data_IF_837441875169
#
_entry.id   IF_837441875169
#
_cell.length_a   1.000
_cell.length_b   1.000
_cell.length_c   1.000
_cell.angle_alpha   90.00
_cell.angle_beta   90.00
_cell.angle_gamma   90.00
#
_symmetry.space_group_name_H-M   'P 1'
#
loop_
_entity.id
_entity.type
_entity.pdbx_description
1 polymer ?
#
# COMPACT_ATOMS: atom_id res chain seq x y z
N UNK A 1 -39.22 -9.68 -12.93
CA UNK A 1 -38.71 -8.60 -11.45
C UNK A 1 -38.69 -7.49 -11.71
N UNK A 2 -39.36 -6.47 -11.13
CA UNK A 2 -39.67 -5.05 -11.58
C UNK A 2 -38.12 -4.93 -11.21
N UNK A 3 -37.81 -3.59 -12.94
CA UNK A 3 -36.10 -3.74 -12.91
C UNK A 3 -35.72 -2.44 -11.56
N UNK A 4 -36.50 -1.49 -11.14
CA UNK A 4 -36.13 -0.96 -9.96
C UNK A 4 -36.10 -1.59 -8.50
N UNK A 5 -36.55 -2.79 -8.44
CA UNK A 5 -36.50 -4.22 -7.35
C UNK A 5 -35.06 -4.30 -7.62
N UNK A 6 -34.50 -4.68 -8.82
CA UNK A 6 -33.37 -5.34 -8.97
C UNK A 6 -32.33 -4.21 -8.83
N UNK A 7 -32.13 -2.85 -9.38
CA UNK A 7 -31.41 -1.78 -9.15
C UNK A 7 -31.14 -1.58 -7.81
N UNK A 8 -32.41 -1.76 -6.92
CA UNK A 8 -31.98 -1.86 -5.23
C UNK A 8 -31.46 -2.84 -4.91
N UNK A 9 -31.87 -4.16 -5.67
CA UNK A 9 -30.45 -5.34 -5.05
C UNK A 9 -29.18 -5.28 -5.16
N UNK A 10 -29.24 -4.84 -6.44
CA UNK A 10 -27.67 -4.50 -6.49
C UNK A 10 -26.87 -3.49 -5.63
N UNK A 11 -27.61 -1.99 -5.84
CA UNK A 11 -26.70 -1.00 -4.66
C UNK A 11 -27.00 -1.53 -3.26
N UNK A 12 -28.18 -2.56 -2.91
CA UNK A 12 -27.86 -3.14 -1.62
C UNK A 12 -26.64 -3.87 -1.24
N UNK A 13 -26.46 -4.75 -2.53
CA UNK A 13 -25.18 -5.88 -2.42
C UNK A 13 -23.89 -5.16 -2.44
N UNK A 14 -24.41 -4.39 -3.34
CA UNK A 14 -22.81 -3.26 -3.01
C UNK A 14 -22.42 -2.76 -2.34
N UNK A 15 -23.60 -1.99 -1.51
CA UNK A 15 -23.26 -1.23 -0.10
C UNK A 15 -22.71 -2.51 1.16
N UNK A 16 -23.27 -3.94 0.68
CA UNK A 16 -22.64 -4.63 1.88
C UNK A 16 -21.80 -5.11 1.65
N UNK A 17 -20.99 -5.65 0.35
CA UNK A 17 -19.82 -5.84 0.04
C UNK A 17 -18.50 -4.45 0.46
N UNK A 18 -19.13 -3.22 0.50
CA UNK A 18 -18.06 -2.51 0.87
C UNK A 18 -17.94 -2.19 2.29
N UNK A 19 -19.25 -2.59 2.91
CA UNK A 19 -19.29 -3.16 4.09
C UNK A 19 -18.13 -4.47 4.77
N UNK A 20 -19.12 -5.22 4.07
CA UNK A 20 -17.31 -6.17 4.44
C UNK A 20 -16.19 -5.75 4.46
N UNK A 21 -15.83 -5.37 3.21
CA UNK A 21 -14.26 -4.72 3.20
C UNK A 21 -13.59 -3.46 4.12
N UNK A 22 -14.72 -3.06 4.61
CA UNK A 22 -14.52 -2.52 5.73
C UNK A 22 -14.12 -2.93 7.02
N UNK A 23 -15.07 -3.98 7.33
CA UNK A 23 -14.94 -4.69 8.41
C UNK A 23 -13.42 -5.73 8.29
N UNK A 24 -13.05 -6.43 7.38
CA UNK A 24 -11.48 -6.89 7.12
C UNK A 24 -10.60 -5.55 6.90
N UNK A 25 -10.99 -4.67 6.55
CA UNK A 25 -9.82 -3.62 6.99
C UNK A 25 -9.51 -3.55 8.11
N UNK A 26 -10.38 -2.78 9.12
CA UNK A 26 -10.24 -3.13 10.70
C UNK A 26 -10.26 -3.83 11.24
N UNK A 27 -9.81 -4.99 10.51
CA UNK A 27 -9.46 -6.62 11.88
C UNK A 27 -10.95 -6.33 12.64
N UNK A 28 -12.01 -6.18 12.13
CA UNK A 28 -13.57 -6.39 13.03
C UNK A 28 -13.27 -5.75 13.94
N UNK A 29 -12.80 -4.62 14.33
CA UNK A 29 -12.27 -3.47 15.13
C UNK A 29 -11.36 -3.50 15.96
N UNK A 30 -10.13 -4.60 15.53
CA UNK A 30 -8.86 -4.86 16.13
C UNK A 30 -7.71 -3.79 16.19
N UNK A 31 -8.28 -3.64 14.40
CA UNK A 31 -7.00 -2.12 13.86
C UNK A 31 -7.82 -1.23 13.91
N UNK A 32 -7.06 0.11 14.39
CA UNK A 32 -7.48 1.35 13.79
C UNK A 32 -6.62 2.02 12.88
N UNK A 33 -7.48 2.23 11.55
CA UNK A 33 -6.84 2.85 10.54
C UNK A 33 -7.17 4.04 10.27
N UNK A 34 -6.22 4.93 10.34
CA UNK A 34 -6.03 6.74 9.84
C UNK A 34 -5.35 7.03 9.30
N UNK A 35 -5.65 8.33 8.24
CA UNK A 35 -5.07 9.06 7.50
C UNK A 35 -3.91 9.80 8.45
N UNK A 36 -3.31 9.99 8.29
CA UNK A 36 -1.72 11.12 8.83
C UNK A 36 -1.35 11.63 8.16
N UNK A 37 -1.03 12.74 8.95
CA UNK A 37 -0.08 14.14 8.02
C UNK A 37 1.16 14.73 8.47
N UNK A 38 2.13 14.56 7.74
CA UNK A 38 3.40 14.56 8.35
C UNK A 38 4.17 15.72 7.65
N UNK A 39 4.28 16.89 8.80
CA UNK A 39 4.44 18.41 8.47
C UNK A 39 6.11 18.44 8.29
N UNK A 40 7.35 18.59 7.28
CA UNK A 40 8.54 19.03 7.35
C UNK A 40 8.85 20.14 6.10
N UNK A 41 9.90 19.63 5.28
CA UNK A 41 9.95 20.58 4.12
C UNK A 41 8.85 20.26 3.07
N UNK A 42 8.38 18.94 2.89
CA UNK A 42 7.23 18.90 2.43
C UNK A 42 6.35 18.14 3.09
N UNK A 43 5.04 18.48 2.66
CA UNK A 43 3.70 17.65 3.70
C UNK A 43 3.36 16.38 3.08
N UNK A 44 4.01 15.12 3.94
CA UNK A 44 3.46 13.73 3.67
C UNK A 44 2.17 13.52 4.30
N UNK A 45 1.47 12.50 3.56
CA UNK A 45 0.37 12.04 3.63
C UNK A 45 0.06 10.57 3.81
N UNK A 46 -0.15 10.37 4.55
CA UNK A 46 -0.27 8.33 4.66
C UNK A 46 -1.71 7.82 5.40
N UNK A 47 -1.08 6.63 5.47
CA UNK A 47 -2.41 5.96 6.27
C UNK A 47 -1.83 4.92 6.93
N UNK A 48 -2.15 4.75 9.00
CA UNK A 48 -1.47 4.61 9.57
C UNK A 48 -2.18 3.27 9.73
N UNK A 49 -2.03 2.31 9.94
CA UNK A 49 -2.52 0.91 10.58
C UNK A 49 -2.10 0.26 11.59
N UNK A 50 -2.35 0.35 12.83
CA UNK A 50 -1.99 0.05 14.10
C UNK A 50 -3.28 -0.65 15.15
N UNK A 51 -2.73 -1.84 15.76
CA UNK A 51 -3.19 -2.32 16.99
C UNK A 51 -3.75 -1.66 18.03
N UNK A 52 -5.17 -1.57 18.48
CA UNK A 52 -5.93 -1.15 19.28
C UNK A 52 -5.16 -1.91 20.47
N UNK A 53 -4.82 -3.08 20.92
CA UNK A 53 -4.99 -4.04 21.83
C UNK A 53 -3.31 -3.47 22.40
N UNK A 54 -2.40 -3.30 21.49
CA UNK A 54 -0.57 -3.82 21.66
C UNK A 54 -0.15 -2.73 21.16
N UNK A 55 -0.60 -1.72 21.02
CA UNK A 55 0.44 -0.06 20.74
C UNK A 55 1.51 0.01 21.10
N UNK A 56 1.53 -0.44 22.68
CA UNK A 56 2.29 0.32 23.50
C UNK A 56 3.44 -0.70 23.01
N UNK A 57 4.61 -0.13 22.32
CA UNK A 57 5.89 -1.02 21.55
C UNK A 57 5.85 -2.41 20.74
N UNK A 58 4.65 -2.29 20.27
CA UNK A 58 4.39 -2.73 18.84
C UNK A 58 5.78 -2.37 17.68
N UNK A 59 6.17 -3.03 17.20
CA UNK A 59 7.25 -2.81 16.30
C UNK A 59 6.72 -1.79 15.22
N UNK A 60 7.44 -0.60 14.60
CA UNK A 60 6.86 0.04 13.76
C UNK A 60 7.41 -0.41 11.93
N UNK A 61 6.86 -0.26 10.84
CA UNK A 61 7.32 -0.69 9.72
C UNK A 61 6.18 0.79 8.85
N UNK A 62 7.17 1.16 8.39
CA UNK A 62 7.24 2.05 7.17
C UNK A 62 7.49 1.55 5.74
N UNK A 63 6.60 1.94 4.56
CA UNK A 63 5.97 1.12 3.59
C UNK A 63 5.74 2.78 2.44
N UNK A 64 6.52 2.57 1.18
CA UNK A 64 7.06 3.43 0.40
C UNK A 64 6.80 2.57 -1.03
N UNK A 65 5.72 3.34 -2.19
CA UNK A 65 5.29 3.16 -3.26
C UNK A 65 6.10 3.61 -4.52
N UNK A 66 5.84 2.61 -5.65
CA UNK A 66 6.36 3.00 -6.87
C UNK A 66 5.63 4.43 -7.69
N UNK A 67 6.56 4.91 -8.29
CA UNK A 67 6.80 6.03 -9.52
C UNK A 67 4.70 6.04 -9.53
N UNK A 68 4.44 5.30 -10.23
CA UNK A 68 3.17 5.42 -11.04
C UNK A 68 2.20 5.66 -9.42
N UNK A 69 2.12 5.06 -8.30
CA UNK A 69 1.47 4.73 -8.00
C UNK A 69 0.87 5.73 -6.29
N UNK A 70 0.15 5.37 -5.81
CA UNK A 70 0.31 6.90 -4.26
C UNK A 70 0.13 5.02 -2.97
N UNK A 71 0.01 5.70 -1.87
CA UNK A 71 0.11 4.40 -0.58
C UNK A 71 -1.03 3.34 -0.92
N UNK A 72 -1.88 3.05 -2.04
CA UNK A 72 -2.98 2.37 -1.60
C UNK A 72 -2.88 0.86 -2.77
N UNK A 73 -0.98 0.82 -3.12
CA UNK A 73 -1.34 -0.59 -3.19
C UNK A 73 -0.26 -1.52 -2.55
N UNK A 74 -0.01 -0.96 -1.19
CA UNK A 74 0.68 -1.33 -0.39
C UNK A 74 -0.22 -1.76 0.89
N UNK A 75 -1.77 -1.01 0.49
CA UNK A 75 -2.85 -1.27 1.62
C UNK A 75 -2.72 -2.91 1.97
N UNK A 76 -2.71 -3.63 1.44
CA UNK A 76 -2.19 -5.13 1.78
C UNK A 76 -1.45 -5.39 2.47
N UNK A 77 -0.09 -5.46 2.20
CA UNK A 77 0.96 -5.35 2.81
C UNK A 77 0.72 -5.33 4.64
N UNK A 78 0.59 -3.55 4.56
CA UNK A 78 0.20 -3.03 5.79
C UNK A 78 -1.04 -3.39 6.28
N UNK A 79 -1.88 -3.88 6.06
CA UNK A 79 -3.05 -4.68 6.75
C UNK A 79 -2.68 -5.82 7.74
N UNK A 80 -1.80 -6.33 6.71
CA UNK A 80 -1.41 -7.81 6.74
C UNK A 80 -0.34 -7.98 8.20
N UNK A 81 0.98 -6.71 7.90
CA UNK A 81 1.25 -6.12 9.13
C UNK A 81 0.83 -6.21 10.41
N UNK A 82 -0.44 -5.28 10.05
CA UNK A 82 -0.57 -4.43 11.45
C UNK A 82 -1.64 -5.62 12.26
N UNK A 83 -2.73 -6.63 11.39
CA UNK A 83 -2.93 -7.58 12.06
C UNK A 83 -2.01 -8.66 12.70
N UNK A 84 -0.44 -8.63 12.73
CA UNK A 84 0.58 -9.45 13.38
C UNK A 84 1.17 -8.20 14.90
N UNK A 85 0.32 -7.35 14.59
CA UNK A 85 0.52 -6.66 15.68
C UNK A 85 2.10 -5.20 15.72
N UNK A 86 1.97 -5.01 13.70
CA UNK A 86 2.80 -3.81 13.88
C UNK A 86 1.91 -2.52 14.09
N UNK A 87 2.89 -1.51 14.17
CA UNK A 87 2.75 -0.40 13.28
C UNK A 87 3.11 -0.13 12.15
N UNK A 88 1.73 0.09 11.60
CA UNK A 88 2.23 -0.10 9.55
C UNK A 88 1.70 1.14 8.94
N UNK A 89 3.20 2.35 8.72
CA UNK A 89 2.63 3.27 7.90
C UNK A 89 2.55 3.43 6.83
N UNK A 90 1.74 3.76 5.38
CA UNK A 90 2.03 3.75 4.32
C UNK A 90 2.08 5.05 3.66
N UNK A 91 2.73 5.50 3.09
CA UNK A 91 2.95 7.44 2.47
C UNK A 91 2.80 7.02 1.65
N UNK A 92 2.45 8.70 0.84
CA UNK A 92 2.47 9.12 -0.46
C UNK A 92 3.97 9.65 -0.49
N UNK A 93 5.10 9.41 -1.33
CA UNK A 93 6.21 9.47 -1.64
C UNK A 93 5.90 11.11 -2.10
N UNK A 94 7.05 12.15 -2.09
CA UNK A 94 7.20 13.60 -2.23
C UNK A 94 6.67 13.44 -3.84
N UNK A 95 5.82 14.30 -3.86
CA UNK A 95 5.14 14.47 -5.44
C UNK A 95 3.99 14.03 -5.85
N UNK A 96 3.87 12.83 -5.47
CA UNK A 96 2.21 11.90 -5.56
C UNK A 96 1.53 11.97 -4.27
N UNK A 97 0.30 11.16 -4.62
CA UNK A 97 -1.04 10.99 -4.18
C UNK A 97 -1.14 12.58 -3.67
N UNK A 98 -1.34 12.42 -2.29
CA UNK A 98 -1.97 13.94 -1.26
C UNK A 98 -0.64 14.83 -0.59
N UNK A 99 0.84 14.34 -1.00
CA UNK A 99 2.03 14.86 -0.36
C UNK A 99 2.58 16.01 -1.11
N UNK A 100 2.55 16.88 -0.79
CA UNK A 100 3.40 18.18 -1.31
C UNK A 100 4.56 17.77 -2.17
N UNK A 101 5.56 19.14 -2.69
CA UNK A 101 6.91 18.75 -3.37
C UNK A 101 6.47 18.24 -5.07
N UNK A 102 7.91 17.93 -5.37
CA UNK A 102 7.72 17.80 -6.80
C UNK A 102 8.93 16.42 -6.78
N UNK A 103 8.61 15.14 -7.83
CA UNK A 103 9.65 14.39 -7.49
C UNK A 103 11.00 14.80 -8.13
N UNK A 104 11.07 15.64 -8.99
CA UNK A 104 12.73 16.53 -8.98
C UNK A 104 13.42 17.34 -8.07
N UNK A 105 12.46 17.62 -6.77
CA UNK A 105 13.04 17.88 -5.49
C UNK A 105 14.45 17.77 -4.84
N UNK A 106 15.21 18.59 -4.25
CA UNK A 106 15.97 18.21 -3.67
C UNK A 106 16.58 16.89 -2.85
N UNK A 107 14.80 16.72 -2.25
CA UNK A 107 14.91 15.11 -1.30
C UNK A 107 15.19 13.83 -2.11
N UNK A 108 16.12 13.05 -1.97
CA UNK A 108 15.73 11.47 -2.76
C UNK A 108 15.51 10.93 -1.74
N UNK A 109 15.34 11.39 -0.42
CA UNK A 109 14.47 10.19 0.31
C UNK A 109 12.91 10.24 -0.05
N UNK A 110 12.77 10.91 -1.12
CA UNK A 110 10.75 10.97 -1.47
C UNK A 110 10.27 11.36 0.15
N UNK A 111 10.73 11.72 1.23
CA UNK A 111 9.70 11.97 2.46
C UNK A 111 9.46 10.61 3.24
N UNK A 112 10.85 9.63 2.66
CA UNK A 112 10.67 8.63 3.75
C UNK A 112 11.82 8.66 5.03
N UNK A 113 12.67 9.75 4.98
CA UNK A 113 13.65 10.06 6.16
C UNK A 113 12.62 10.43 7.31
N UNK A 114 11.54 11.73 6.79
CA UNK A 114 10.96 12.38 7.86
C UNK A 114 9.80 11.84 8.12
N UNK A 115 9.48 10.85 7.30
CA UNK A 115 8.24 9.65 8.09
C UNK A 115 8.49 8.57 9.08
N UNK A 116 10.05 7.98 8.49
CA UNK A 116 10.90 7.60 9.47
C UNK A 116 10.88 7.99 10.91
N UNK A 117 11.43 9.09 10.94
CA UNK A 117 11.55 10.02 12.13
C UNK A 117 10.49 9.93 12.84
N UNK A 118 8.99 10.59 12.48
CA UNK A 118 7.68 10.58 12.78
C UNK A 118 7.30 9.30 13.20
N UNK A 119 7.39 8.53 12.46
CA UNK A 119 6.94 7.23 12.84
C UNK A 119 7.79 6.03 13.57
N UNK A 120 9.13 6.71 14.21
CA UNK A 120 10.12 6.52 15.44
C UNK A 120 9.72 7.38 16.90
N UNK A 121 9.29 8.30 16.73
CA UNK A 121 8.96 9.49 17.69
C UNK A 121 7.24 8.97 18.25
N UNK A 122 5.96 8.87 17.04
CA UNK A 122 4.78 8.19 17.49
C UNK A 122 4.82 6.95 17.80
N UNK A 123 5.92 6.22 17.63
CA UNK A 123 5.63 4.67 17.82
C UNK A 123 6.33 4.27 19.65
N UNK A 124 7.43 5.17 19.68
CA UNK A 124 8.15 5.17 20.34
C UNK A 124 9.46 4.05 20.71
N UNK A 125 9.53 3.93 19.64
CA UNK A 125 10.93 3.16 19.06
C UNK A 125 11.72 3.37 18.45
N UNK A 126 13.37 2.96 18.48
CA UNK A 126 14.40 3.08 18.05
C UNK A 126 14.78 2.14 17.04
N UNK A 127 14.35 1.40 16.37
CA UNK A 127 14.35 1.00 15.05
C UNK A 127 13.05 1.21 14.10
N UNK A 128 12.90 1.14 12.90
CA UNK A 128 11.87 0.51 12.17
C UNK A 128 12.17 -0.28 11.24
N UNK A 129 11.12 -1.22 10.31
CA UNK A 129 11.08 -1.37 9.15
C UNK A 129 11.07 -0.95 8.21
N UNK A 130 11.95 -1.51 7.19
CA UNK A 130 11.48 -0.63 5.93
C UNK A 130 11.21 -1.30 4.60
N UNK A 131 9.87 -1.06 4.09
CA UNK A 131 9.46 -1.83 2.93
C UNK A 131 9.24 -0.44 2.17
N UNK A 132 9.82 -0.93 0.70
CA UNK A 132 9.82 -0.21 -0.67
C UNK A 132 9.34 -0.77 -1.66
N UNK A 133 8.54 -0.07 -2.86
CA UNK A 133 8.38 -1.14 -4.28
C UNK A 133 8.89 0.20 -5.38
N UNK A 134 9.84 -0.65 -6.12
CA UNK A 134 9.82 0.23 -7.43
C UNK A 134 10.85 1.45 -7.09
N UNK A 135 10.32 2.46 -7.22
CA UNK A 135 11.28 4.21 -6.49
C UNK A 135 11.11 3.96 -5.48
N UNK A 136 9.76 3.59 -4.45
CA UNK A 136 9.88 3.67 -3.04
C UNK A 136 10.99 2.77 -2.31
N UNK A 137 11.21 1.36 -3.19
CA UNK A 137 12.33 0.70 -2.84
C UNK A 137 13.86 1.61 -2.98
N UNK A 138 13.95 2.18 -4.12
CA UNK A 138 15.22 3.40 -4.23
C UNK A 138 15.28 4.28 -2.94
N UNK A 139 14.28 4.77 -2.32
CA UNK A 139 13.83 5.88 -1.30
C UNK A 139 14.07 5.13 -0.59
N UNK A 140 13.48 4.22 0.00
CA UNK A 140 14.39 3.42 1.43
C UNK A 140 15.61 2.79 1.67
N UNK A 141 16.25 2.28 0.98
CA UNK A 141 17.34 1.81 0.68
C UNK A 141 18.60 3.34 1.05
N UNK A 142 17.58 4.32 0.14
CA UNK A 142 18.52 6.01 0.06
C UNK A 142 18.53 6.36 1.95
N UNK A 143 17.31 6.15 2.41
CA UNK A 143 17.25 6.50 3.65
C UNK A 143 17.64 5.51 5.32
N UNK A 144 17.97 4.30 4.76
CA UNK A 144 18.41 3.58 5.10
C UNK A 144 20.39 3.72 5.62
N UNK A 145 20.61 4.20 3.89
CA UNK A 145 21.66 4.59 4.08
C UNK A 145 22.03 5.93 4.63
N UNK A 146 21.19 6.62 4.82
CA UNK A 146 21.24 8.12 5.36
C UNK A 146 21.00 8.38 6.56
N UNK A 147 20.97 7.23 7.52
CA UNK A 147 21.05 7.63 9.11
C UNK A 147 20.00 7.25 9.53
N UNK A 148 18.86 7.10 8.82
CA UNK A 148 17.37 6.43 9.44
C UNK A 148 17.97 4.93 10.20
N UNK A 149 17.59 4.68 11.47
CA UNK A 149 17.65 3.80 12.03
C UNK A 149 16.91 2.40 11.98
N UNK A 150 17.25 1.76 11.01
CA UNK A 150 16.15 0.44 10.69
C UNK A 150 16.83 -0.77 11.08
N UNK A 151 15.66 -1.73 11.03
CA UNK A 151 16.12 -2.64 11.58
C UNK A 151 15.89 -3.88 10.83
N UNK A 152 15.08 -3.88 9.09
CA UNK A 152 14.97 -4.34 8.47
C UNK A 152 14.74 -3.87 7.22
N UNK A 153 15.36 -4.56 5.89
CA UNK A 153 14.57 -3.72 4.63
C UNK A 153 14.13 -4.63 3.88
N UNK A 154 12.98 -4.40 3.37
CA UNK A 154 12.11 -5.14 1.97
C UNK A 154 12.30 -4.24 0.69
N UNK A 155 12.77 -5.32 -0.21
CA UNK A 155 13.23 -3.79 -1.62
C UNK A 155 12.43 -4.92 -2.59
N UNK A 156 10.98 -4.18 -3.13
CA UNK A 156 9.91 -4.99 -4.26
C UNK A 156 10.27 -4.25 -5.40
N UNK A 157 11.11 -5.18 -6.34
CA UNK A 157 11.06 -5.20 -7.69
C UNK A 157 11.84 -3.12 -7.96
N UNK A 158 12.82 -3.26 -7.05
CA UNK A 158 13.75 -2.07 -6.96
C UNK A 158 14.69 -1.45 -6.10
N UNK A 159 15.15 -0.51 -5.67
CA UNK A 159 16.30 -0.40 -4.84
C UNK A 159 17.86 -1.33 -4.95
N UNK A 160 17.57 -1.94 -6.14
CA UNK A 160 19.26 -2.54 -6.32
C UNK A 160 19.84 -1.95 -7.89
N UNK A 161 21.20 -2.16 -7.39
CA UNK A 161 21.92 -1.83 -8.77
C UNK A 161 22.41 -0.09 -8.42
N UNK A 162 23.93 -0.52 -8.99
CA UNK A 162 24.60 1.05 -9.12
C UNK A 162 24.13 2.67 -9.82
N UNK A 163 23.19 2.00 -10.66
CA UNK A 163 22.86 3.20 -11.47
C UNK A 163 21.80 3.99 -10.78
N UNK A 164 20.74 3.91 -9.78
CA UNK A 164 19.95 4.38 -9.05
C UNK A 164 20.57 5.49 -8.43
N UNK A 165 21.50 5.27 -8.05
CA UNK A 165 22.48 6.62 -7.06
C UNK A 165 23.64 6.61 -7.53
N UNK A 166 24.11 6.90 -8.60
CA UNK A 166 25.24 7.24 -9.06
C UNK A 166 24.83 8.64 -8.90
N UNK A 167 24.53 9.75 -8.26
CA UNK A 167 24.59 11.45 -8.80
C UNK A 167 24.44 11.15 -7.29
N UNK A 168 24.13 10.63 -6.07
CA UNK A 168 24.42 10.95 -4.97
C UNK A 168 25.06 11.13 -4.13
N UNK A 169 25.28 12.39 -3.81
CA UNK A 169 26.63 12.65 -2.77
C UNK A 169 26.89 12.69 -2.27
N UNK A 170 27.56 10.93 -1.57
CA UNK A 170 26.79 10.53 -0.20
C UNK A 170 26.97 9.62 -0.07
N UNK A 171 28.15 8.38 -0.29
CA UNK A 171 28.71 7.20 -0.79
C UNK A 171 27.14 6.23 0.07
N UNK A 172 27.01 5.15 -0.46
CA UNK A 172 26.04 3.99 -0.54
C UNK A 172 26.30 3.55 1.08
N UNK A 173 25.66 3.13 2.16
CA UNK A 173 25.72 2.41 3.14
C UNK A 173 25.59 1.09 2.17
N UNK A 174 26.42 0.43 1.94
CA UNK A 174 26.61 -0.89 0.58
C UNK A 174 25.62 -2.24 1.54
N UNK A 175 25.35 -2.19 3.19
CA UNK A 175 24.71 -3.11 3.83
C UNK A 175 23.65 -2.72 4.74
N UNK A 176 22.38 -2.65 4.98
CA UNK A 176 21.13 -2.43 5.27
C UNK A 176 21.17 -3.37 6.39
N UNK A 177 20.30 -3.47 7.32
CA UNK A 177 19.94 -4.32 7.86
C UNK A 177 18.88 -5.32 7.11
N UNK A 178 19.46 -6.63 7.49
CA UNK A 178 18.26 -8.04 7.38
C UNK A 178 17.52 -7.35 5.68
N UNK A 179 18.48 -7.72 5.13
CA UNK A 179 17.64 -7.08 3.36
C UNK A 179 16.81 -8.22 3.09
N UNK A 180 15.65 -7.94 2.35
CA UNK A 180 14.65 -9.33 1.22
C UNK A 180 14.93 -8.15 0.31
N UNK A 181 15.69 -9.11 -0.89
CA UNK A 181 15.23 -8.56 -2.18
C UNK A 181 14.03 -9.48 -2.76
N UNK A 182 12.77 -8.80 -3.67
CA UNK A 182 11.89 -9.39 -4.46
C UNK A 182 11.54 -8.90 -5.69
N UNK A 183 11.77 -9.80 -6.15
CA UNK A 183 12.37 -9.47 -7.99
C UNK A 183 11.20 -10.26 -8.47
N UNK A 184 10.05 -9.91 -9.45
CA UNK A 184 8.90 -10.53 -10.47
C UNK A 184 9.30 -10.91 -11.18
N UNK A 185 9.42 -12.80 -11.52
CA UNK A 185 9.75 -13.38 -12.68
C UNK A 185 9.72 -12.52 -13.98
N UNK A 186 8.27 -11.87 -14.02
CA UNK A 186 8.17 -11.26 -15.24
C UNK A 186 8.11 -10.15 -15.39
N UNK A 187 9.33 -9.20 -14.21
CA UNK A 187 9.37 -8.09 -13.85
C UNK A 187 10.41 -7.28 -15.55
N UNK A 188 9.56 -6.35 -16.42
CA UNK A 188 10.50 -5.92 -17.12
C UNK A 188 11.15 -4.89 -17.14
N UNK A 189 11.70 -4.54 -15.89
CA UNK A 189 12.86 -3.50 -15.54
C UNK A 189 14.19 -4.29 -15.52
N UNK A 190 14.19 -5.92 -14.91
CA UNK A 190 14.82 -6.09 -14.60
C UNK A 190 15.88 -7.03 -15.52
N UNK A 191 16.71 -7.31 -16.27
CA UNK A 191 17.58 -8.30 -16.99
C UNK A 191 18.09 -9.56 -16.13
N UNK A 192 18.25 -10.27 -16.12
CA UNK A 192 18.83 -11.82 -15.37
C UNK A 192 20.07 -11.06 -14.99
N UNK A 193 20.95 -10.64 -16.47
CA UNK A 193 22.82 -10.18 -15.44
C UNK A 193 22.22 -8.77 -14.81
N UNK A 194 21.39 -7.72 -14.99
CA UNK A 194 21.27 -6.90 -14.13
C UNK A 194 21.20 -7.14 -12.55
N UNK A 195 20.02 -8.12 -12.31
CA UNK A 195 20.54 -9.09 -11.14
C UNK A 195 21.61 -9.51 -10.51
N UNK A 196 22.12 -10.29 -11.25
CA UNK A 196 23.04 -10.38 -10.94
C UNK A 196 23.86 -9.23 -10.58
N UNK A 197 24.78 -7.93 -11.38
CA UNK A 197 25.57 -7.30 -10.94
C UNK A 197 24.73 -6.19 -8.94
N UNK A 198 23.51 -5.80 -9.42
CA UNK A 198 22.90 -5.16 -8.47
C UNK A 198 22.61 -6.07 -7.09
N UNK A 199 22.83 -7.49 -7.41
CA UNK A 199 22.70 -8.66 -6.31
C UNK A 199 23.89 -8.08 -5.39
N UNK A 200 25.38 -7.86 -5.95
CA UNK A 200 26.48 -7.75 -5.61
C UNK A 200 26.58 -6.51 -4.76
N UNK A 201 25.61 -5.14 -4.77
CA UNK A 201 25.68 -4.29 -3.91
C UNK A 201 24.88 -4.24 -3.05
N UNK A 202 23.46 -4.97 -3.10
CA UNK A 202 23.24 -5.22 -1.76
C UNK A 202 23.65 -6.31 -0.97
N UNK A 203 24.43 -7.23 -1.64
CA UNK A 203 24.85 -8.55 -1.04
C UNK A 203 26.12 -8.92 -1.39
N UNK A 204 27.43 -8.20 -1.19
CA UNK A 204 28.73 -8.21 -1.33
C UNK A 204 29.10 -9.65 -0.77
N UNK A 205 29.65 -10.48 -2.20
CA UNK A 205 30.45 -11.75 -1.81
C UNK A 205 29.51 -12.64 -1.64
N UNK A 206 28.53 -12.31 -1.99
CA UNK A 206 27.29 -13.67 -1.41
C UNK A 206 27.13 -14.45 -2.77
N UNK A 207 27.37 -16.06 -1.73
CA UNK A 207 26.79 -16.80 -3.19
C UNK A 207 25.04 -17.15 -2.91
N UNK A 208 24.23 -16.30 -3.18
CA UNK A 208 22.94 -16.25 -2.76
C UNK A 208 22.18 -17.10 -4.00
N UNK A 209 21.76 -18.11 -3.54
CA UNK A 209 20.92 -18.95 -4.03
C UNK A 209 19.55 -18.39 -4.03
N UNK A 210 18.52 -18.96 -5.23
CA UNK A 210 17.58 -18.27 -4.95
C UNK A 210 16.35 -19.08 -4.40
N UNK A 211 15.66 -17.92 -3.60
CA UNK A 211 14.81 -18.30 -2.29
C UNK A 211 15.74 -19.13 -1.34
N UNK A 212 16.63 -19.21 -1.09
CA UNK A 212 17.66 -19.44 0.33
C UNK A 212 18.17 -18.46 1.08
N UNK A 213 17.08 -18.57 2.33
CA UNK A 213 17.59 -17.79 3.46
C UNK A 213 18.92 -17.89 3.94
N UNK A 214 19.35 -17.38 4.50
CA UNK A 214 20.86 -17.07 4.92
C UNK A 214 21.47 -15.99 6.07
N UNK A 215 22.12 -15.74 6.82
CA UNK A 215 22.00 -15.63 7.94
C UNK A 215 21.26 -15.40 9.62
N UNK A 216 21.50 -14.41 10.29
CA UNK A 216 20.58 -14.62 11.42
C UNK A 216 20.06 -13.46 11.82
N UNK A 217 18.84 -13.18 11.64
CA UNK A 217 17.58 -11.90 11.98
C UNK A 217 18.61 -10.98 13.14
N UNK A 218 19.03 -11.54 14.36
CA UNK A 218 19.16 -10.87 15.66
C UNK A 218 20.56 -9.93 15.18
N UNK A 219 21.81 -10.25 14.56
CA UNK A 219 22.66 -9.65 13.98
C UNK A 219 22.77 -9.12 12.49
N UNK A 220 21.64 -8.79 11.99
CA UNK A 220 21.12 -8.06 11.10
C UNK A 220 21.85 -8.38 9.69
N UNK A 221 22.09 -10.03 9.97
CA UNK A 221 22.68 -10.62 8.60
C UNK A 221 21.62 -11.25 8.22
N UNK A 222 20.50 -11.17 8.20
CA UNK A 222 19.33 -12.18 7.39
C UNK A 222 19.34 -11.48 6.25
N UNK A 223 19.60 -12.49 5.26
CA UNK A 223 19.01 -11.70 3.90
C UNK A 223 18.50 -13.21 2.74
N UNK A 224 17.53 -12.86 1.96
CA UNK A 224 17.21 -13.44 0.54
C UNK A 224 16.91 -12.61 -0.39
N UNK A 225 17.01 -13.62 -1.78
CA UNK A 225 16.22 -13.07 -2.68
C UNK A 225 15.43 -13.94 -3.23
N UNK A 226 14.16 -13.31 -3.37
CA UNK A 226 12.69 -14.44 -3.92
C UNK A 226 12.41 -13.87 -5.44
N UNK A 227 12.18 -14.76 -5.99
CA UNK A 227 11.36 -14.42 -7.12
C UNK A 227 10.10 -15.04 -8.04
N UNK A 228 8.84 -14.19 -6.95
CA UNK A 228 7.64 -14.59 -7.52
C UNK A 228 6.96 -14.91 -8.76
N UNK A 229 6.15 -15.68 -9.28
CA UNK A 229 5.79 -15.43 -10.44
C UNK A 229 4.44 -14.64 -10.50
N UNK A 230 4.91 -13.17 -10.85
CA UNK A 230 4.44 -11.67 -11.06
C UNK A 230 4.78 -10.90 -11.84
N UNK A 231 4.97 -9.91 -12.12
CA UNK A 231 4.58 -8.61 -13.17
C UNK A 231 5.04 -7.60 -12.13
N UNK A 232 6.51 -6.95 -12.41
CA UNK A 232 6.41 -5.25 -11.66
C UNK A 232 5.00 -4.99 -11.13
N UNK A 233 4.12 -4.73 -11.69
CA UNK A 233 3.04 -3.53 -11.41
C UNK A 233 2.07 -4.62 -10.52
N UNK A 234 2.70 -5.92 -10.44
CA UNK A 234 1.16 -6.06 -9.73
C UNK A 234 2.29 -7.05 -8.23
N UNK A 235 3.35 -6.80 -8.19
CA UNK A 235 4.35 -7.06 -6.78
C UNK A 235 3.50 -6.79 -5.91
N UNK A 236 3.23 -5.64 -5.22
CA UNK A 236 2.98 -4.57 -4.37
C UNK A 236 1.67 -5.69 -3.77
N UNK A 237 0.80 -6.30 -4.54
CA UNK A 237 -0.27 -6.74 -4.25
C UNK A 237 -0.43 -8.28 -4.32
N UNK A 238 1.22 -9.10 -4.70
CA UNK A 238 0.69 -10.22 -4.81
C UNK A 238 1.05 -11.14 -3.66
N UNK A 239 0.62 -12.28 -3.61
CA UNK A 239 -0.08 -12.78 -2.33
C UNK A 239 1.24 -13.56 -1.75
N UNK A 240 2.46 -13.76 -2.32
CA UNK A 240 3.82 -14.38 -2.65
C UNK A 240 4.77 -13.71 -1.61
N UNK A 241 4.53 -12.29 -2.05
CA UNK A 241 5.17 -11.33 -1.42
C UNK A 241 4.75 -10.65 -0.07
N UNK A 242 3.51 -10.48 -0.39
CA UNK A 242 2.59 -9.68 1.09
C UNK A 242 3.37 -11.26 1.72
N UNK A 243 2.94 -12.36 1.89
CA UNK A 243 3.26 -13.40 3.00
C UNK A 243 4.84 -13.02 3.38
N UNK A 244 5.67 -13.20 2.50
CA UNK A 244 7.49 -12.53 2.81
C UNK A 244 7.62 -11.87 3.00
N UNK A 245 7.17 -10.67 3.14
CA UNK A 245 7.20 -9.49 3.95
C UNK A 245 6.62 -9.30 5.21
N UNK A 246 5.59 -9.87 5.20
CA UNK A 246 5.27 -10.07 7.08
C UNK A 246 5.81 -11.24 7.15
N UNK A 247 6.30 -11.88 7.33
CA UNK A 247 7.45 -13.65 7.83
C UNK A 247 8.20 -12.80 7.54
N UNK A 248 9.35 -12.09 7.02
CA UNK A 248 10.34 -11.65 7.28
C UNK A 248 10.65 -10.19 8.39
N UNK A 249 9.13 -9.61 8.70
CA UNK A 249 9.68 -9.09 9.87
C UNK A 249 9.00 -9.78 10.94
N UNK A 250 8.50 -10.75 10.60
CA UNK A 250 8.11 -11.81 11.97
C UNK A 250 9.11 -12.36 12.43
N UNK A 251 10.18 -13.17 11.26
CA UNK A 251 11.55 -13.57 11.78
C UNK A 251 12.51 -12.37 12.29
N UNK A 252 12.55 -10.99 11.67
CA UNK A 252 13.86 -10.19 12.88
C UNK A 252 12.35 -10.20 14.58
N UNK A 253 11.68 -9.71 14.42
CA UNK A 253 10.70 -9.13 15.47
C UNK A 253 10.52 -10.61 16.50
N UNK A 254 10.47 -11.48 16.34
CA UNK A 254 10.23 -13.07 16.81
C UNK A 254 8.69 -12.74 17.22
N UNK A 255 7.88 -12.29 16.02
CA UNK A 255 6.71 -12.56 16.18
C UNK A 255 6.24 -14.02 16.01
N UNK A 256 5.55 -14.43 16.70
CA UNK A 256 4.81 -15.98 16.87
C UNK A 256 3.21 -15.79 16.24
N UNK A 257 2.50 -15.52 14.88
CA UNK A 257 1.51 -15.70 14.70
C UNK A 257 1.38 -15.84 13.40
N UNK A 258 -0.15 -17.04 13.57
CA UNK A 258 0.02 -17.58 12.40
C UNK A 258 -1.51 -17.13 11.79
N UNK A 259 -1.98 -16.35 10.66
CA UNK A 259 -2.77 -15.63 10.30
C UNK A 259 -3.11 -15.95 8.84
N UNK A 260 -4.12 -16.40 8.18
CA UNK A 260 -4.14 -15.99 7.00
C UNK A 260 -4.58 -14.95 6.13
N UNK A 261 -3.78 -14.42 5.10
CA UNK A 261 -4.22 -13.20 4.18
C UNK A 261 -5.62 -12.69 4.20
N UNK A 262 -6.46 -11.38 4.87
CA UNK A 262 -7.46 -11.31 5.23
C UNK A 262 -7.47 -10.33 3.72
N UNK A 263 -6.72 -9.61 3.48
CA UNK A 263 -6.49 -8.67 2.51
C UNK A 263 -6.90 -9.07 0.88
N UNK A 264 -6.94 -10.09 0.80
CA UNK A 264 -7.49 -10.94 -0.24
C UNK A 264 -9.39 -10.86 -0.16
N UNK A 265 -9.25 -10.93 0.68
CA UNK A 265 -11.00 -11.04 1.19
C UNK A 265 -11.33 -9.81 0.96
N UNK A 266 -10.57 -8.94 1.58
CA UNK A 266 -11.03 -7.46 1.22
C UNK A 266 -11.04 -7.32 -0.46
N UNK A 267 -9.96 -7.25 -0.92
CA UNK A 267 -9.87 -6.96 -2.45
C UNK A 267 -11.34 -7.71 -3.61
N UNK A 268 -11.45 -9.36 -2.89
CA UNK A 268 -12.52 -9.64 -3.71
C UNK A 268 -13.72 -9.27 -3.42
N UNK A 269 -13.96 -8.75 -2.19
CA UNK A 269 -15.51 -7.92 -1.30
C UNK A 269 -15.25 -6.50 -2.14
N UNK A 270 -14.62 -6.04 -2.23
CA UNK A 270 -14.12 -4.22 -2.99
C UNK A 270 -14.27 -4.80 -4.70
N UNK A 271 -13.99 -5.85 -5.35
CA UNK A 271 -14.34 -6.08 -6.67
C UNK A 271 -15.44 -6.78 -6.74
N UNK A 272 -15.92 -7.30 -6.02
CA UNK A 272 -17.98 -7.59 -5.64
C UNK A 272 -18.79 -6.41 -5.64
N UNK A 273 -18.44 -5.42 -4.93
CA UNK A 273 -19.12 -3.98 -4.78
C UNK A 273 -19.10 -3.16 -6.11
N UNK A 274 -18.26 -2.99 -6.37
CA UNK A 274 -17.96 -2.46 -7.77
C UNK A 274 -18.87 -3.16 -9.21
N UNK A 275 -18.92 -4.61 -9.00
CA UNK A 275 -19.43 -5.48 -10.25
C UNK A 275 -21.19 -5.12 -9.77
N UNK A 276 -21.31 -5.25 -8.61
CA UNK A 276 -23.09 -4.74 -8.30
C UNK A 276 -23.10 -3.61 -8.57
N UNK A 277 -22.21 -2.39 -8.61
CA UNK A 277 -22.39 -1.24 -8.42
C UNK A 277 -22.64 -0.49 -10.55
N UNK A 278 -21.86 -1.10 -10.93
CA UNK A 278 -21.56 -1.06 -12.87
C UNK A 278 -23.06 -1.94 -12.74
N UNK A 279 -23.60 -2.92 -12.59
CA UNK A 279 -24.96 -3.88 -13.11
C UNK A 279 -25.68 -2.80 -12.29
N UNK A 280 -25.84 -2.32 -11.22
CA UNK A 280 -27.03 -1.24 -10.96
C UNK A 280 -27.24 0.12 -12.29
N UNK A 281 -26.01 0.38 -12.76
CA UNK A 281 -25.82 1.74 -13.85
C UNK A 281 -26.11 1.00 -14.78
N UNK A 282 -25.94 0.03 -15.38
CA UNK A 282 -26.25 -1.04 -16.59
C UNK A 282 -28.38 -0.91 -16.61
N UNK A 283 -28.48 -1.45 -15.82
CA UNK A 283 -29.77 -1.80 -14.94
C UNK A 283 -30.30 0.23 -15.35
N UNK A 284 -30.12 0.94 -14.65
CA UNK A 284 -30.84 2.33 -14.65
C UNK A 284 -30.64 2.80 -16.12
N UNK A 285 -29.32 2.98 -16.68
CA UNK A 285 -28.84 3.24 -18.42
C UNK A 285 -30.49 2.62 -19.05
N UNK A 286 -30.99 1.51 -18.66
CA UNK A 286 -31.74 0.37 -19.59
C UNK A 286 -33.50 0.76 -18.95
N UNK A 287 -33.32 1.51 -18.01
CA UNK A 287 -34.96 2.22 -17.69
C UNK A 287 -35.16 3.74 -18.74
N UNK A 288 -34.33 4.13 -19.02
CA UNK A 288 -34.44 5.25 -19.61
C UNK A 288 -34.61 4.90 -21.23
N UNK A 289 -34.53 3.44 -21.83
CA UNK A 289 -34.70 3.18 -22.92
C UNK A 289 -36.29 2.95 -23.43
N UNK A 290 -37.15 3.12 -22.62
CA UNK A 290 -39.08 3.69 -23.29
C UNK A 290 -38.59 4.76 -23.99
N UNK A 291 -38.48 4.45 -25.25
CA UNK A 291 -38.98 5.24 -26.26
C UNK A 291 -40.84 4.77 -26.17
N UNK A 292 -41.37 5.74 -25.11
CA UNK A 292 -42.55 6.24 -25.72
C UNK A 292 -43.02 7.79 -25.82
N UNK A 293 -43.14 8.00 -26.86
CA UNK A 293 -43.65 9.48 -27.28
C UNK A 293 -44.61 10.09 -26.26
N UNK A 294 -44.05 10.34 -24.85
CA UNK A 294 -45.34 11.00 -24.31
C UNK A 294 -44.02 12.18 -23.28
N UNK A 295 -44.85 13.46 -23.90
CA UNK A 295 -44.23 14.64 -23.17
C UNK A 295 -42.71 14.62 -22.23
N UNK A 296 -41.55 14.78 -22.17
CA UNK A 296 -40.70 14.13 -21.59
C UNK A 296 -40.23 15.53 -21.18
N UNK A 297 -40.75 16.39 -20.04
CA UNK A 297 -39.79 17.31 -18.93
C UNK A 297 -41.40 18.16 -18.20
N UNK A 298 -41.83 17.70 -17.09
CA UNK A 298 -41.45 18.49 -15.87
C UNK A 298 -40.78 18.99 -14.79
N UNK A 299 -40.19 20.02 -15.26
CA UNK A 299 -38.94 20.68 -14.89
C UNK A 299 -38.90 20.64 -13.16
N UNK A 300 -40.01 20.76 -12.86
CA UNK A 300 -40.27 20.44 -11.50
C UNK A 300 -39.81 19.25 -10.77
N UNK A 301 -39.80 18.04 -11.43
CA UNK A 301 -39.65 17.06 -11.04
C UNK A 301 -37.89 16.57 -11.09
N UNK A 302 -37.43 17.26 -12.11
CA UNK A 302 -36.12 16.97 -12.42
C UNK A 302 -35.36 18.34 -11.64
N UNK A 303 -36.17 19.47 -11.05
CA UNK A 303 -35.29 20.20 -9.96
C UNK A 303 -34.99 19.04 -9.00
N UNK A 304 -36.02 18.38 -8.52
CA UNK A 304 -36.44 17.58 -6.76
C UNK A 304 -35.74 16.17 -7.47
N UNK A 305 -35.52 15.64 -8.17
CA UNK A 305 -34.23 14.86 -8.69
C UNK A 305 -32.68 15.40 -8.72
N UNK A 306 -32.74 16.49 -9.19
CA UNK A 306 -31.55 17.16 -8.87
C UNK A 306 -30.73 17.61 -7.85
N UNK A 307 -32.15 17.92 -6.88
CA UNK A 307 -31.14 18.68 -5.88
C UNK A 307 -31.17 17.30 -4.58
N UNK A 308 -31.90 16.17 -4.72
CA UNK A 308 -31.87 14.88 -4.16
C UNK A 308 -30.47 14.25 -4.42
N UNK A 309 -30.09 14.09 -5.67
CA UNK A 309 -28.67 13.70 -6.27
C UNK A 309 -27.81 14.75 -5.44
N UNK A 310 -27.14 16.06 -5.65
CA UNK A 310 -27.00 17.02 -5.24
C UNK A 310 -26.48 16.73 -3.65
N UNK A 311 -27.55 16.50 -2.90
CA UNK A 311 -27.59 16.38 -1.28
C UNK A 311 -27.35 15.02 -0.60
N UNK A 312 -27.28 14.10 -1.86
CA UNK A 312 -26.87 13.14 -1.34
C UNK A 312 -25.71 12.74 -1.50
N UNK A 313 -24.95 12.98 -2.65
CA UNK A 313 -23.73 12.78 -3.14
C UNK A 313 -22.60 13.67 -2.79
N UNK A 314 -23.19 14.96 -2.86
CA UNK A 314 -21.86 16.06 -2.21
C UNK A 314 -21.61 15.46 -1.03
N UNK A 315 -22.15 15.63 0.02
CA UNK A 315 -21.96 15.23 1.47
C UNK A 315 -21.67 13.49 1.53
N UNK A 316 -21.31 12.62 0.40
CA UNK A 316 -21.05 11.65 0.40
C UNK A 316 -19.18 11.34 -0.32
N UNK A 317 -19.61 12.26 -0.77
CA UNK A 317 -17.91 13.00 -1.47
C UNK A 317 -17.04 13.36 -0.22
N UNK A 318 -17.83 14.43 0.68
CA UNK A 318 -17.08 15.23 1.56
C UNK A 318 -16.69 14.14 2.85
N UNK A 319 -17.63 13.28 3.12
CA UNK A 319 -17.34 12.15 4.28
C UNK A 319 -16.55 11.36 3.94
N UNK A 320 -16.36 11.09 2.47
CA UNK A 320 -14.79 10.10 2.12
C UNK A 320 -13.70 11.07 2.04
N UNK A 321 -13.78 12.26 2.21
CA UNK A 321 -12.24 13.12 2.81
C UNK A 321 -12.34 12.85 4.38
N UNK A 322 -13.87 12.32 5.20
CA UNK A 322 -13.10 12.27 6.66
C UNK A 322 -13.25 11.24 7.20
N UNK A 323 -13.73 10.12 6.67
CA UNK A 323 -13.35 8.77 7.00
C UNK A 323 -12.49 7.70 6.01
N UNK A 324 -11.41 7.39 6.38
CA UNK A 324 -10.42 6.47 6.05
C UNK A 324 -11.31 5.11 5.43
N UNK A 325 -11.63 5.07 4.18
CA UNK A 325 -12.28 4.39 3.22
C UNK A 325 -11.10 3.68 2.52
N UNK A 326 -11.59 1.89 2.99
CA UNK A 326 -10.51 1.47 1.96
C UNK A 326 -9.77 1.90 0.41
N UNK A 327 -8.68 2.01 0.33
CA UNK A 327 -8.36 2.37 -0.98
C UNK A 327 -8.58 1.94 -2.17
N UNK A 328 -9.07 1.93 -3.67
CA UNK A 328 -9.31 1.16 -4.43
C UNK A 328 -7.75 1.09 -5.64
N UNK A 329 -7.44 0.06 -5.44
CA UNK A 329 -6.34 -0.28 -6.53
C UNK A 329 -6.69 0.64 -7.72
N UNK A 330 -7.82 0.83 -8.21
CA UNK A 330 -7.44 1.79 -9.22
C UNK A 330 -8.38 3.21 -8.80
N UNK A 331 -7.32 4.05 -8.04
CA UNK A 331 -7.42 5.81 -8.26
C UNK A 331 -7.11 6.91 -8.83
#
# INVERSE_FOLDING_TARGET
MNRRILVAVCLFYSVLCMYGAYRVTNFNGELRVTDVSISGENTITGVLYEPIESRNGAPCILLAHGITNSKEPLSGIALELAKHGYIALSIDLVGHGRSTGSLSGNDQSLGVVQSAEYLLEYSNNTHVGLVGHSLGAGAVYYAASHGVSENGIVLIGGGIGSNTYQNSSGGLCLNPWNPLVIIGRYDVLFTPDEINESLMITFPNSDIKLNTLKGDPQDGSMRMLLIPYTSHLLEPIDPVVVDATVDWFNAINEVEAEHTQSYLYREALILAGLLFFIAALVFTLSLGSQTSIVSVFDWRNGLVYGLIGFVTFVPAMLVGNFVPFPPQIIG
#
